data_IF_231989445576
#
_entry.id   IF_231989445576
#
_cell.length_a   1.000
_cell.length_b   1.000
_cell.length_c   1.000
_cell.angle_alpha   90.00
_cell.angle_beta   90.00
_cell.angle_gamma   90.00
#
_symmetry.space_group_name_H-M   'P 1'
#
loop_
_entity.id
_entity.type
_entity.pdbx_description
1 polymer ?
#
# COMPACT_ATOMS: atom_id res chain seq x y z
N UNK A 1 10.78 8.47 11.21
CA UNK A 1 10.40 9.47 10.06
C UNK A 1 9.38 9.27 9.52
N UNK A 2 7.79 9.71 9.50
CA UNK A 2 6.80 9.66 9.35
C UNK A 2 6.21 9.51 7.94
N UNK A 3 5.82 9.40 7.48
CA UNK A 3 5.21 8.99 5.61
C UNK A 3 3.91 10.24 5.71
N UNK A 4 4.18 11.78 4.68
CA UNK A 4 3.39 12.58 4.92
C UNK A 4 2.68 12.44 3.63
N UNK A 5 3.10 11.86 2.70
CA UNK A 5 2.88 11.80 1.16
C UNK A 5 2.60 10.11 0.99
N UNK A 6 1.52 9.71 0.30
CA UNK A 6 0.95 8.81 0.51
C UNK A 6 0.16 8.67 -1.05
N UNK A 7 0.81 7.44 -2.37
CA UNK A 7 0.09 7.15 -3.34
C UNK A 7 -0.40 5.76 -3.59
N UNK A 8 -1.56 5.62 -3.73
CA UNK A 8 -2.09 4.72 -3.81
C UNK A 8 -2.83 3.38 -5.00
N UNK A 9 -2.07 2.73 -5.68
CA UNK A 9 -2.19 2.77 -7.06
C UNK A 9 -3.44 1.27 -6.71
N UNK A 10 -4.91 1.60 -7.55
CA UNK A 10 -5.63 1.15 -7.13
C UNK A 10 -6.70 1.03 -6.07
N UNK A 11 -7.99 1.73 -6.25
CA UNK A 11 -9.13 2.28 -5.05
C UNK A 11 -10.34 1.31 -5.29
N UNK A 12 -9.60 -0.02 -4.86
CA UNK A 12 -10.27 -1.10 -4.62
C UNK A 12 -11.33 -1.41 -3.40
N UNK A 13 -12.02 -2.33 -3.05
CA UNK A 13 -12.10 -2.90 -1.57
C UNK A 13 -11.04 -2.32 -0.94
N UNK A 14 -9.31 -3.31 -1.02
CA UNK A 14 -8.76 -2.94 -0.28
C UNK A 14 -7.87 -1.10 -0.43
N UNK A 15 -7.62 -0.64 -1.62
CA UNK A 15 -7.19 0.45 -1.27
C UNK A 15 -7.87 1.84 -1.10
N UNK A 16 -9.23 1.90 -1.06
CA UNK A 16 -10.32 2.88 -0.92
C UNK A 16 -10.52 2.64 0.54
N UNK A 17 -10.78 1.29 1.20
CA UNK A 17 -10.85 1.04 2.69
C UNK A 17 -9.71 1.42 3.31
N UNK A 18 -8.20 1.35 2.93
CA UNK A 18 -6.72 2.11 3.21
C UNK A 18 -6.96 3.80 2.92
N UNK A 19 -7.40 4.27 2.28
CA UNK A 19 -7.87 5.52 1.74
C UNK A 19 -8.83 5.99 2.73
N UNK A 20 -9.68 5.90 3.09
CA UNK A 20 -10.49 5.96 3.31
C UNK A 20 -9.94 6.07 5.61
N UNK A 21 -9.76 4.59 5.76
CA UNK A 21 -9.06 4.53 7.33
C UNK A 21 -7.55 5.29 7.24
N UNK A 22 -6.94 5.92 6.55
CA UNK A 22 -6.12 7.19 7.03
C UNK A 22 -6.54 8.08 6.93
N UNK A 23 -7.66 8.73 6.20
CA UNK A 23 -8.29 10.00 6.36
C UNK A 23 -8.59 10.12 7.69
N UNK A 24 -9.40 9.21 7.97
CA UNK A 24 -10.10 9.28 9.14
C UNK A 24 -8.86 9.11 10.73
N UNK A 25 -8.27 8.35 10.47
CA UNK A 25 -6.81 8.90 11.81
C UNK A 25 -6.24 9.91 11.35
N UNK A 26 -5.94 10.35 10.41
CA UNK A 26 -5.01 11.45 10.39
C UNK A 26 -5.42 12.45 8.74
N UNK A 27 -6.10 13.24 9.08
CA UNK A 27 -6.05 14.18 7.96
C UNK A 27 -5.19 15.04 7.60
N UNK A 28 -4.19 15.02 8.29
CA UNK A 28 -2.93 15.73 7.18
C UNK A 28 -2.14 15.08 6.65
N UNK A 29 -1.85 13.65 6.29
CA UNK A 29 -1.08 13.13 4.94
C UNK A 29 -2.09 13.05 3.72
N UNK A 30 -1.76 13.45 3.11
CA UNK A 30 -1.58 14.08 1.43
C UNK A 30 -1.97 12.67 1.30
N UNK A 31 -2.87 12.12 0.85
CA UNK A 31 -2.98 11.05 -0.28
C UNK A 31 -3.72 11.06 -2.23
N UNK A 32 -2.82 11.04 -2.89
CA UNK A 32 -2.94 10.49 -3.82
C UNK A 32 -2.99 9.36 -4.63
N UNK A 33 -3.72 9.17 -5.20
CA UNK A 33 -4.51 8.15 -6.12
C UNK A 33 -4.41 8.17 -7.78
N UNK A 34 -4.39 6.46 -7.82
CA UNK A 34 -4.54 6.00 -9.20
C UNK A 34 -5.38 4.94 -9.51
N UNK A 35 -6.54 4.83 -10.42
CA UNK A 35 -7.66 4.15 -10.55
C UNK A 35 -8.25 4.73 -11.50
N UNK A 36 -9.62 4.25 -12.65
CA UNK A 36 -10.23 4.93 -13.32
C UNK A 36 -10.95 6.15 -13.01
N UNK A 37 -11.29 6.89 -14.11
CA UNK A 37 -11.53 8.18 -13.16
C UNK A 37 -12.74 8.64 -12.80
N UNK A 38 -13.83 7.72 -12.56
CA UNK A 38 -15.35 7.77 -12.19
C UNK A 38 -14.77 7.55 -10.64
N UNK A 39 -13.92 6.43 -10.51
CA UNK A 39 -13.31 5.93 -9.06
C UNK A 39 -12.73 7.25 -8.43
N UNK A 40 -11.99 7.77 -9.34
CA UNK A 40 -11.10 9.30 -8.85
C UNK A 40 -12.19 10.33 -7.91
N UNK A 41 -13.06 10.61 -9.04
CA UNK A 41 -13.84 11.64 -9.24
C UNK A 41 -14.65 11.59 -8.11
N UNK A 42 -15.27 10.30 -7.22
CA UNK A 42 -15.88 9.94 -6.04
C UNK A 42 -14.91 9.92 -4.90
N UNK A 43 -14.00 9.43 -4.91
CA UNK A 43 -12.46 9.38 -4.01
C UNK A 43 -12.39 10.91 -3.44
N UNK A 44 -12.41 11.65 -4.53
CA UNK A 44 -12.13 13.35 -4.24
C UNK A 44 -13.31 14.00 -3.85
N UNK A 45 -14.63 13.66 -4.42
CA UNK A 45 -15.56 14.36 -3.53
C UNK A 45 -16.38 13.64 -2.06
N UNK A 46 -15.95 12.71 -1.65
CA UNK A 46 -15.51 12.35 -0.64
C UNK A 46 -14.50 12.78 0.57
N UNK A 47 -13.65 13.10 0.25
CA UNK A 47 -12.49 13.92 0.70
C UNK A 47 -11.75 12.91 0.94
N UNK A 48 -11.53 11.36 0.64
CA UNK A 48 -10.69 10.25 1.15
C UNK A 48 -9.61 10.33 0.25
N UNK A 49 -9.04 11.30 -1.23
CA UNK A 49 -8.19 11.38 -1.93
C UNK A 49 -7.90 13.22 -1.42
N UNK A 50 -6.57 13.50 -1.68
CA UNK A 50 -6.81 14.93 -2.14
C UNK A 50 -5.96 15.61 -3.32
N UNK A 51 -5.73 13.91 -4.45
CA UNK A 51 -5.16 14.43 -5.61
C UNK A 51 -5.61 13.08 -6.51
N UNK A 52 -5.91 13.01 -7.53
CA UNK A 52 -5.94 12.42 -8.73
C UNK A 52 -4.35 12.05 -9.57
N UNK A 53 -3.73 11.08 -9.51
CA UNK A 53 -2.40 10.32 -10.52
C UNK A 53 -3.00 10.62 -11.97
N UNK A 54 -2.44 11.20 -12.71
CA UNK A 54 -3.06 10.94 -14.25
C UNK A 54 -1.67 9.53 -14.64
N UNK A 55 -0.72 9.73 -14.36
CA UNK A 55 -0.11 8.73 -14.49
C UNK A 55 0.61 7.67 -13.49
N UNK A 56 0.43 6.38 -13.45
CA UNK A 56 1.19 6.01 -12.41
C UNK A 56 2.76 6.73 -11.76
N UNK A 57 3.60 7.02 -13.40
CA UNK A 57 4.99 7.42 -12.10
C UNK A 57 4.84 8.50 -11.50
N UNK A 58 3.71 9.54 -11.20
CA UNK A 58 3.55 10.41 -10.23
C UNK A 58 3.26 9.90 -9.27
N UNK A 59 3.10 8.69 -9.12
CA UNK A 59 3.24 8.08 -7.81
C UNK A 59 4.45 8.61 -7.05
N UNK A 60 5.80 8.42 -7.42
CA UNK A 60 7.18 8.36 -7.48
C UNK A 60 7.75 9.70 -6.53
N UNK A 61 6.22 11.05 -6.51
CA UNK A 61 6.38 12.13 -5.87
C UNK A 61 6.05 12.01 -4.56
N UNK A 62 5.67 10.26 -4.32
CA UNK A 62 5.29 10.54 -2.33
C UNK A 62 6.30 9.66 -2.00
N UNK A 63 6.20 9.40 -0.63
CA UNK A 63 6.76 8.43 0.54
C UNK A 63 6.98 7.36 0.65
N UNK A 64 5.32 6.91 0.23
CA UNK A 64 5.20 5.49 0.53
C UNK A 64 4.10 5.47 -1.09
N UNK A 65 4.16 4.77 -1.40
CA UNK A 65 4.02 3.91 -2.90
C UNK A 65 2.86 2.53 -2.50
N UNK A 66 1.89 2.31 -2.53
CA UNK A 66 0.55 1.50 -1.92
C UNK A 66 0.23 0.62 -3.48
N UNK A 67 0.51 -0.81 -3.49
CA UNK A 67 -0.34 -1.30 -4.67
C UNK A 67 -1.34 -2.30 -4.46
N UNK A 68 -2.29 -1.48 -4.57
CA UNK A 68 -4.03 -2.45 -4.21
C UNK A 68 -4.43 -2.88 -5.54
N UNK A 69 -3.69 -3.00 -6.64
CA UNK A 69 -4.21 -3.98 -7.85
C UNK A 69 -4.48 -5.22 -7.68
N UNK A 70 -4.99 -6.05 -9.09
CA UNK A 70 -5.01 -7.61 -9.00
C UNK A 70 -2.90 -8.04 -9.10
N UNK A 71 -2.85 -8.88 -8.75
CA UNK A 71 -1.54 -9.18 -8.41
C UNK A 71 -0.36 -9.44 -9.71
N UNK A 72 -1.31 -9.47 -10.77
CA UNK A 72 -0.11 -9.47 -12.23
C UNK A 72 -0.22 -8.22 -12.28
N UNK A 73 -1.24 -6.97 -11.88
CA UNK A 73 -1.02 -5.45 -12.28
C UNK A 73 0.02 -4.87 -11.64
N UNK A 74 -0.23 -5.72 -10.22
CA UNK A 74 0.83 -5.15 -9.30
C UNK A 74 2.19 -5.36 -9.30
N UNK A 75 2.20 -6.23 -10.24
CA UNK A 75 3.63 -6.91 -10.18
C UNK A 75 4.25 -5.90 -11.06
N UNK A 76 3.47 -5.59 -12.32
CA UNK A 76 3.69 -4.84 -13.45
C UNK A 76 4.38 -3.68 -12.96
N UNK A 77 3.52 -2.99 -12.14
CA UNK A 77 3.65 -1.72 -12.06
C UNK A 77 5.04 -1.40 -10.59
N UNK A 78 4.93 -3.05 -10.02
CA UNK A 78 6.02 -2.91 -8.61
C UNK A 78 7.45 -2.91 -9.60
N UNK A 79 7.69 -3.40 -11.32
CA UNK A 79 8.79 -3.83 -11.50
C UNK A 79 9.05 -2.51 -12.56
N UNK A 80 8.35 -2.03 -12.94
CA UNK A 80 8.34 -0.70 -13.32
C UNK A 80 9.04 0.59 -11.83
N UNK A 81 7.87 0.87 -11.47
CA UNK A 81 8.72 2.10 -10.31
C UNK A 81 9.63 1.36 -9.48
N UNK A 82 10.10 0.46 -8.98
CA UNK A 82 10.52 0.43 -7.80
C UNK A 82 12.40 0.48 -8.19
N UNK A 83 12.90 0.01 -9.67
CA UNK A 83 14.31 1.03 -9.92
C UNK A 83 14.47 2.53 -10.01
N UNK A 84 13.07 3.06 -9.64
CA UNK A 84 13.61 4.41 -9.79
C UNK A 84 13.14 5.21 -9.26
N UNK A 85 12.83 4.21 -7.52
CA UNK A 85 13.07 4.88 -5.94
C UNK A 85 14.08 5.33 -5.77
N UNK A 86 13.93 6.81 -4.89
CA UNK A 86 15.35 6.93 -3.94
C UNK A 86 15.23 6.63 -2.51
N UNK A 87 16.32 7.15 -1.70
CA UNK A 87 16.88 5.91 -0.75
C UNK A 87 15.43 6.53 0.32
N UNK A 88 14.56 7.49 0.54
CA UNK A 88 13.36 7.72 1.18
C UNK A 88 12.57 7.20 0.96
N UNK A 89 12.39 6.60 -0.18
CA UNK A 89 10.62 6.08 -0.41
C UNK A 89 10.88 4.68 -0.35
N UNK A 90 9.26 4.27 0.22
CA UNK A 90 8.55 2.76 0.24
C UNK A 90 7.37 2.40 -0.58
N UNK A 91 7.75 1.31 -0.98
CA UNK A 91 6.77 0.68 -2.27
C UNK A 91 6.48 -0.88 -1.48
N UNK A 92 4.96 -0.58 -1.14
CA UNK A 92 4.27 -1.97 -0.55
C UNK A 92 3.47 -2.85 -1.83
N UNK A 93 3.06 -3.50 -1.50
CA UNK A 93 1.48 -4.46 -2.23
C UNK A 93 1.07 -5.08 -1.18
N UNK A 94 -0.39 -5.04 -1.58
CA UNK A 94 -1.17 -5.57 -0.51
C UNK A 94 -1.89 -7.09 -0.90
N UNK A 95 -1.28 -7.23 -1.90
CA UNK A 95 -1.44 -8.45 -2.12
C UNK A 95 -1.53 -9.68 -1.43
N UNK A 96 -2.42 -10.82 -1.61
CA UNK A 96 -2.56 -12.54 -1.00
C UNK A 96 -0.79 -12.85 -1.15
N UNK A 97 -0.17 -12.84 -1.85
CA UNK A 97 1.37 -13.79 -2.47
C UNK A 97 2.59 -12.50 -2.25
N UNK A 98 3.10 -13.10 -1.33
CA UNK A 98 4.48 -12.24 -0.92
C UNK A 98 5.73 -12.68 -1.42
N UNK A 99 6.11 -13.90 -1.82
CA UNK A 99 7.24 -14.12 -2.45
C UNK A 99 7.68 -13.77 -3.63
N UNK A 100 6.85 -13.71 -4.70
CA UNK A 100 7.04 -13.70 -5.92
C UNK A 100 7.40 -12.33 -5.96
N UNK A 101 6.81 -10.94 -5.03
CA UNK A 101 7.35 -9.83 -5.24
C UNK A 101 9.04 -9.47 -4.02
N UNK A 102 9.17 -10.61 -3.56
CA UNK A 102 10.61 -10.66 -2.50
C UNK A 102 10.96 -10.65 -3.87
N UNK A 103 10.88 -12.16 -4.24
CA UNK A 103 12.06 -12.50 -5.24
C UNK A 103 12.68 -11.62 -6.86
N UNK A 104 11.28 -10.60 -7.14
CA UNK A 104 11.49 -9.69 -8.08
C UNK A 104 12.58 -8.47 -7.48
N UNK A 105 11.75 -8.27 -6.10
CA UNK A 105 12.85 -6.94 -5.37
C UNK A 105 14.26 -7.06 -5.56
N UNK A 106 14.86 -8.60 -5.01
CA UNK A 106 16.00 -9.21 -5.18
C UNK A 106 17.10 -8.79 -6.39
N UNK A 107 15.97 -8.84 -7.80
CA UNK A 107 16.37 -8.84 -8.97
C UNK A 107 16.94 -7.16 -9.23
N UNK A 108 15.83 -6.77 -8.51
CA UNK A 108 16.15 -5.41 -8.97
C UNK A 108 16.98 -4.50 -8.28
N UNK A 109 17.64 -3.80 -9.06
CA UNK A 109 18.95 -2.25 -8.62
C UNK A 109 17.80 -1.50 -8.01
N UNK A 110 17.17 -1.26 -6.81
CA UNK A 110 16.25 0.19 -6.44
C UNK A 110 17.73 0.94 -5.59
N UNK A 111 17.24 1.98 -5.32
CA UNK A 111 17.92 2.69 -3.92
C UNK A 111 16.38 3.06 -2.75
N UNK A 112 15.35 2.52 -2.76
CA UNK A 112 14.34 2.66 -2.18
C UNK A 112 14.00 1.36 -0.91
N UNK A 113 13.09 1.46 -0.90
CA UNK A 113 12.57 0.50 -0.06
C UNK A 113 11.51 -0.38 -0.13
N UNK A 114 11.69 -2.02 -0.15
CA UNK A 114 10.25 -3.09 0.20
C UNK A 114 9.98 -3.41 1.27
N UNK A 115 8.40 -3.45 1.95
CA UNK A 115 7.96 -3.86 2.32
C UNK A 115 6.36 -4.59 1.84
N UNK A 116 5.96 -5.96 2.27
CA UNK A 116 5.37 -6.67 1.03
C UNK A 116 4.20 -6.76 2.67
N UNK A 117 2.66 -6.44 2.42
CA UNK A 117 2.30 -6.15 2.85
C UNK A 117 0.70 -7.57 2.63
N UNK A 118 0.27 -8.36 3.67
CA UNK A 118 -1.53 -8.74 3.26
C UNK A 118 -2.07 -8.60 4.21
N UNK A 119 -2.96 -7.64 4.21
CA UNK A 119 -4.32 -7.55 5.43
C UNK A 119 -4.94 -8.73 5.69
N UNK A 120 -5.27 -9.23 6.32
CA UNK A 120 -6.19 -10.63 6.74
C UNK A 120 -7.32 -10.29 6.87
N UNK A 121 -8.42 -9.55 5.73
CA UNK A 121 -9.48 -8.65 5.58
C UNK A 121 -9.52 -8.80 4.55
N UNK A 122 -11.18 -8.44 4.64
CA UNK A 122 -11.82 -8.54 3.14
C UNK A 122 -13.50 -8.58 3.55
N UNK A 123 -14.28 -8.50 1.61
CA UNK A 123 -15.46 -8.94 2.01
C UNK A 123 -16.09 -9.24 0.79
N UNK A 124 -17.16 -10.22 0.72
CA UNK A 124 -17.20 -10.73 -0.83
C UNK A 124 -17.82 -9.82 -2.38
N UNK A 125 -18.21 -8.68 -1.77
CA UNK A 125 -17.88 -7.95 -2.69
C UNK A 125 -17.00 -7.27 -2.33
N UNK A 126 -16.25 -6.62 -3.90
CA UNK A 126 -14.92 -6.05 -4.55
C UNK A 126 -15.60 -4.51 -5.35
N UNK A 127 -14.39 -3.60 -5.37
CA UNK A 127 -15.06 -2.12 -5.81
C UNK A 127 -14.87 -1.04 -4.84
N UNK A 128 -15.04 -0.41 -5.30
CA UNK A 128 -14.71 1.30 -4.39
C UNK A 128 -15.57 1.57 -3.54
N UNK A 129 -17.21 0.75 -3.67
CA UNK A 129 -18.39 1.42 -3.42
C UNK A 129 -18.88 0.43 -2.32
N UNK A 130 -17.78 -0.55 -1.92
CA UNK A 130 -18.02 -1.40 -0.82
C UNK A 130 -16.65 -1.47 0.25
N UNK A 131 -15.94 -0.40 -0.24
CA UNK A 131 -14.79 0.54 0.53
C UNK A 131 -15.54 0.66 2.45
N UNK A 132 -14.71 0.48 3.45
CA UNK A 132 -15.20 0.65 4.48
C UNK A 132 -13.76 1.17 5.28
N UNK A 133 -13.98 2.56 5.63
CA UNK A 133 -13.08 2.99 6.81
C UNK A 133 -12.81 2.40 8.05
N UNK A 134 -13.57 0.84 8.57
CA UNK A 134 -13.21 0.28 9.52
C UNK A 134 -12.75 -1.18 9.20
N UNK A 135 -12.45 -1.40 7.84
CA UNK A 135 -12.10 -2.93 7.19
C UNK A 135 -10.76 -3.54 7.84
N UNK A 136 -10.16 -2.54 8.18
CA UNK A 136 -8.75 -2.78 9.03
C UNK A 136 -8.53 -2.73 10.57
N UNK A 137 -9.70 -2.57 11.20
CA UNK A 137 -9.83 -1.88 12.50
C UNK A 137 -9.71 -3.60 13.33
N UNK A 138 -9.14 -3.82 14.32
CA UNK A 138 -8.47 -5.05 14.87
C UNK A 138 -8.36 -6.27 14.02
N UNK A 139 -7.92 -5.96 12.36
CA UNK A 139 -7.47 -7.14 11.64
C UNK A 139 -5.66 -7.40 11.77
N UNK A 140 -5.47 -8.48 11.21
CA UNK A 140 -3.86 -8.64 10.98
C UNK A 140 -3.41 -8.12 9.91
N UNK A 141 -2.44 -7.53 9.95
CA UNK A 141 -1.51 -7.39 8.49
C UNK A 141 -0.32 -8.09 9.24
N UNK A 142 0.02 -8.92 7.89
CA UNK A 142 1.35 -9.78 7.76
C UNK A 142 2.21 -8.80 7.43
N UNK A 143 3.57 -8.80 7.63
CA UNK A 143 4.18 -7.83 7.58
C UNK A 143 5.52 -8.46 6.76
N UNK A 144 6.16 -8.45 5.35
CA UNK A 144 7.09 -9.42 4.65
C UNK A 144 8.39 -8.13 4.97
N UNK A 145 9.23 -8.30 5.35
CA UNK A 145 10.66 -7.42 5.01
C UNK A 145 11.95 -8.35 5.49
N UNK A 146 12.90 -7.73 4.20
CA UNK A 146 14.27 -8.35 4.19
C UNK A 146 15.12 -8.13 5.63
N UNK A 147 14.75 -6.97 5.83
CA UNK A 147 15.36 -6.48 7.08
C UNK A 147 14.67 -5.86 8.46
N UNK A 148 14.44 -6.55 9.45
CA UNK A 148 13.59 -6.34 10.53
C UNK A 148 13.81 -5.35 11.10
N UNK A 149 15.40 -4.75 11.33
CA UNK A 149 16.07 -3.64 12.03
C UNK A 149 15.99 -2.56 11.63
N UNK A 150 15.25 -2.26 10.31
CA UNK A 150 14.89 -1.18 9.44
C UNK A 150 14.22 0.31 10.05
N UNK A 151 15.21 1.36 10.41
CA UNK A 151 14.02 2.53 10.86
C UNK A 151 13.06 3.28 10.16
N UNK A 152 12.89 2.59 8.61
CA UNK A 152 12.12 2.94 8.23
C UNK A 152 10.43 1.80 8.47
N UNK A 153 10.92 0.85 8.56
CA UNK A 153 10.35 -0.18 8.72
C UNK A 153 9.30 -0.41 10.35
N UNK A 154 9.49 1.08 11.05
CA UNK A 154 8.99 1.06 12.18
C UNK A 154 8.28 2.45 11.72
N UNK A 155 8.36 3.02 10.76
CA UNK A 155 7.37 4.21 10.66
C UNK A 155 6.29 3.16 9.63
N UNK A 156 6.71 2.40 9.11
CA UNK A 156 5.62 1.78 8.16
C UNK A 156 4.40 0.95 9.44
N UNK A 157 5.23 0.73 10.56
CA UNK A 157 4.66 -0.52 11.39
C UNK A 157 3.53 0.79 11.99
N UNK A 158 4.01 2.01 12.03
CA UNK A 158 3.12 3.20 12.63
C UNK A 158 1.98 3.60 11.85
N UNK A 159 2.67 3.66 10.42
CA UNK A 159 1.94 4.05 9.60
C UNK A 159 0.36 2.42 9.70
N UNK A 160 0.93 1.53 9.45
CA UNK A 160 -0.44 0.57 9.79
C UNK A 160 -0.73 0.19 10.94
N UNK A 161 -0.56 0.74 12.19
CA UNK A 161 -1.23 0.87 13.36
C UNK A 161 -1.81 2.27 13.44
N UNK A 162 -1.44 3.23 12.65
CA UNK A 162 -2.86 3.53 12.58
C UNK A 162 -3.88 3.82 12.21
N UNK A 163 -4.43 2.61 11.16
CA UNK A 163 -5.61 2.21 10.75
C UNK A 163 -6.12 0.92 11.50
N UNK A 164 -5.75 0.90 13.07
CA UNK A 164 -6.31 0.07 13.79
C UNK A 164 -5.79 -1.63 13.24
N UNK A 165 -5.13 -1.64 12.65
CA UNK A 165 -4.43 -2.84 12.24
C UNK A 165 -3.28 -3.64 13.61
N UNK A 166 -3.15 -4.87 13.36
CA UNK A 166 -2.46 -5.88 14.51
C UNK A 166 -1.68 -5.98 13.57
N UNK A 167 -0.12 -6.09 13.95
CA UNK A 167 1.36 -6.28 12.48
C UNK A 167 1.95 -7.90 13.20
N UNK A 168 1.76 -8.51 12.32
CA UNK A 168 2.41 -10.15 12.47
C UNK A 168 3.83 -10.14 11.35
N UNK A 169 5.07 -10.37 11.64
CA UNK A 169 6.14 -10.06 10.81
C UNK A 169 5.80 -11.62 9.89
N UNK A 170 6.31 -11.92 9.24
CA UNK A 170 6.59 -13.42 8.53
C UNK A 170 7.88 -12.99 7.19
N UNK A 171 8.43 -14.26 6.71
CA UNK A 171 9.28 -14.28 5.52
C UNK A 171 7.95 -14.64 4.74
N UNK A 172 8.30 -13.82 3.60
CA UNK A 172 7.36 -13.64 2.18
C UNK A 172 7.22 -15.29 1.67
N UNK A 173 8.25 -16.33 1.35
CA UNK A 173 8.24 -17.60 1.70
C UNK A 173 7.55 -18.68 2.27
N UNK A 174 7.63 -18.18 3.62
CA UNK A 174 6.60 -18.74 5.12
C UNK A 174 4.95 -18.40 4.99
N UNK A 175 4.79 -17.20 4.67
CA UNK A 175 3.79 -16.42 4.56
C UNK A 175 3.20 -17.10 3.29
N UNK A 176 3.67 -17.46 2.16
CA UNK A 176 3.05 -17.95 0.97
C UNK A 176 2.61 -19.72 1.24
N UNK A 177 2.61 -20.18 1.98
CA UNK A 177 2.60 -21.92 2.52
C UNK A 177 1.75 -22.29 3.67
N UNK A 178 1.65 -20.85 4.05
CA UNK A 178 0.32 -20.89 5.21
C UNK A 178 -1.12 -20.43 4.87
#
# INVERSE_FOLDING_TARGET
>A
MSFTKVSIIGLGLIGGSLAKAVKHADQSIFISAFDKPEILGKALLEKVIDEELIIVDDALKSDLIILALPIEQSLKVFKDLSPRLNSSQVISDLCSVKGIFADEWKSLSSKGKYFGAHPMTGKEKSGYDNSDLLLYENSVFIICAENENDETLKSYFDFIKLIGARIVLLNAHLHDRI
#
